data_IF_916905333743
#
_entry.id   IF_916905333743
#
_cell.length_a   1.000
_cell.length_b   1.000
_cell.length_c   1.000
_cell.angle_alpha   90.00
_cell.angle_beta   90.00
_cell.angle_gamma   90.00
#
_symmetry.space_group_name_H-M   'P 1'
#
loop_
_entity.id
_entity.type
_entity.pdbx_description
1 polymer ?
#
# COMPACT_ATOMS: atom_id res chain seq x y z
N UNK A 1 -26.06 8.35 3.52
CA UNK A 1 -26.48 8.65 4.48
C UNK A 1 -26.46 7.45 5.70
N UNK A 2 -27.50 6.90 5.95
CA UNK A 2 -27.07 5.40 6.38
C UNK A 2 -25.57 4.65 7.37
N UNK A 3 -24.34 5.13 6.25
CA UNK A 3 -23.07 4.77 6.96
C UNK A 3 -22.84 5.55 7.84
N UNK A 4 -22.70 7.05 7.69
CA UNK A 4 -22.58 8.48 7.78
C UNK A 4 -22.99 8.06 9.58
N UNK A 5 -24.79 7.27 9.80
CA UNK A 5 -25.47 7.65 11.03
C UNK A 5 -24.62 6.71 11.98
N UNK A 6 -23.65 4.86 11.10
CA UNK A 6 -23.32 4.30 11.90
C UNK A 6 -22.16 5.05 12.04
N UNK A 7 -21.71 5.97 11.68
CA UNK A 7 -20.10 6.45 12.49
C UNK A 7 -20.44 7.51 13.45
N UNK A 8 -21.62 8.34 13.01
CA UNK A 8 -21.98 9.21 14.38
C UNK A 8 -23.08 8.62 15.66
N UNK A 9 -23.13 7.78 15.40
CA UNK A 9 -23.61 6.76 16.75
C UNK A 9 -22.56 6.12 17.26
N UNK A 10 -21.20 5.60 16.34
CA UNK A 10 -19.81 5.19 17.06
C UNK A 10 -19.44 6.10 17.98
N UNK A 11 -18.99 7.22 17.14
CA UNK A 11 -18.38 8.40 18.09
C UNK A 11 -18.77 8.85 19.41
N UNK A 12 -20.58 8.85 19.48
CA UNK A 12 -21.14 8.87 20.61
C UNK A 12 -20.85 7.94 21.46
N UNK A 13 -21.17 6.64 20.98
CA UNK A 13 -20.88 5.64 22.25
C UNK A 13 -19.43 5.38 22.44
N UNK A 14 -18.27 5.90 21.81
CA UNK A 14 -16.83 5.76 21.86
C UNK A 14 -16.91 6.92 23.08
N UNK A 15 -17.01 7.84 22.83
CA UNK A 15 -17.62 9.40 24.13
C UNK A 15 -17.81 8.59 25.25
N UNK A 16 -18.96 7.65 25.24
CA UNK A 16 -19.41 6.75 26.58
C UNK A 16 -18.49 6.06 26.69
N UNK A 17 -18.20 5.01 26.27
CA UNK A 17 -17.00 4.37 26.72
C UNK A 17 -15.85 4.66 27.48
N UNK A 18 -15.46 5.80 26.47
CA UNK A 18 -14.09 6.27 27.08
C UNK A 18 -13.93 6.68 28.75
N UNK A 19 -15.15 7.71 29.07
CA UNK A 19 -15.45 8.02 30.00
C UNK A 19 -15.88 6.98 31.20
N UNK A 20 -17.11 6.14 31.00
CA UNK A 20 -18.05 5.28 31.62
C UNK A 20 -17.14 4.08 32.09
N UNK A 21 -16.20 3.84 30.72
CA UNK A 21 -15.56 2.45 30.89
C UNK A 21 -14.09 2.60 31.72
N UNK A 22 -13.87 4.02 31.80
CA UNK A 22 -12.26 4.47 32.85
C UNK A 22 -13.02 4.40 34.00
N UNK A 23 -14.58 3.88 34.68
CA UNK A 23 -14.59 4.21 36.03
C UNK A 23 -14.47 2.89 36.29
N UNK A 24 -13.68 2.29 37.72
CA UNK A 24 -13.29 1.61 38.09
C UNK A 24 -12.11 0.79 37.64
N UNK A 25 -11.49 0.76 36.57
CA UNK A 25 -10.77 -0.16 35.66
C UNK A 25 -9.38 0.36 36.37
N UNK A 26 -8.81 -0.91 36.60
CA UNK A 26 -7.37 -0.90 37.33
C UNK A 26 -6.71 -0.92 36.36
N UNK A 27 -5.60 0.59 35.71
CA UNK A 27 -4.50 0.17 34.82
C UNK A 27 -3.02 -0.53 34.76
N UNK A 28 -3.11 -1.07 36.34
CA UNK A 28 -1.91 -1.04 36.84
C UNK A 28 -1.88 -2.90 36.21
N UNK A 29 -3.18 -3.55 35.72
CA UNK A 29 -3.40 -4.80 35.55
C UNK A 29 -3.19 -4.94 33.85
N UNK A 30 -2.84 -3.35 33.33
CA UNK A 30 -2.68 -3.70 31.46
C UNK A 30 -0.87 -4.51 31.59
N UNK A 31 -0.94 -5.02 30.61
CA UNK A 31 0.37 -5.73 30.14
C UNK A 31 1.50 -5.36 29.64
N UNK A 32 0.70 -4.00 28.70
CA UNK A 32 2.19 -3.11 28.28
C UNK A 32 2.35 -2.03 28.70
N UNK A 33 1.92 -1.26 28.48
CA UNK A 33 1.72 -0.25 29.36
C UNK A 33 0.43 0.50 30.04
N UNK A 34 0.61 0.96 31.23
CA UNK A 34 -0.63 1.83 31.79
C UNK A 34 -1.17 2.62 31.44
N UNK A 35 -0.09 4.06 30.54
CA UNK A 35 -0.81 4.95 30.11
C UNK A 35 -0.13 5.38 28.93
N UNK A 36 -0.54 5.48 27.86
CA UNK A 36 -0.64 6.21 26.82
C UNK A 36 -0.23 7.42 27.21
N UNK A 37 1.78 7.33 27.27
CA UNK A 37 2.23 8.91 28.14
C UNK A 37 3.30 9.14 26.81
N UNK A 38 4.44 9.59 26.91
CA UNK A 38 5.22 10.18 26.27
C UNK A 38 5.84 9.36 25.49
N UNK A 39 6.30 8.70 26.77
CA UNK A 39 7.56 7.65 25.87
C UNK A 39 6.23 6.72 24.68
N UNK A 40 5.14 6.30 24.75
CA UNK A 40 4.90 5.83 24.00
C UNK A 40 4.40 6.88 22.50
N UNK A 41 4.26 8.10 22.54
CA UNK A 41 4.38 8.70 21.78
C UNK A 41 5.86 8.71 20.94
N UNK A 42 6.59 9.08 22.13
CA UNK A 42 7.87 8.81 20.67
C UNK A 42 8.59 7.72 20.62
N UNK A 43 8.21 6.45 21.19
CA UNK A 43 8.22 5.07 20.73
C UNK A 43 7.77 5.16 19.04
N UNK A 44 6.32 5.82 18.87
CA UNK A 44 5.40 6.28 17.42
C UNK A 44 5.84 6.70 16.57
N UNK A 45 7.14 7.85 16.90
CA UNK A 45 7.77 8.64 16.44
C UNK A 45 8.91 8.36 15.89
N UNK A 46 9.64 7.51 16.81
CA UNK A 46 11.18 6.87 16.49
C UNK A 46 10.94 5.72 15.48
N UNK A 47 9.72 4.79 15.64
CA UNK A 47 9.58 4.04 14.45
C UNK A 47 9.00 4.52 13.27
N UNK A 48 8.56 5.60 12.63
CA UNK A 48 8.40 6.58 11.95
C UNK A 48 10.11 6.39 11.26
N UNK A 49 10.57 7.37 12.31
CA UNK A 49 11.94 7.91 11.83
C UNK A 49 13.02 6.63 11.18
N UNK A 50 13.10 5.77 12.18
CA UNK A 50 13.95 4.49 11.96
C UNK A 50 13.47 3.92 10.83
N UNK A 51 12.00 3.20 10.39
CA UNK A 51 12.20 2.19 9.46
C UNK A 51 11.53 3.53 7.79
N UNK A 52 10.87 4.35 7.92
CA UNK A 52 10.68 5.66 6.89
C UNK A 52 11.82 6.43 6.61
N UNK A 53 12.02 7.39 7.80
CA UNK A 53 12.87 8.35 7.07
C UNK A 53 14.28 7.98 7.03
N UNK A 54 15.17 7.31 7.68
CA UNK A 54 16.29 6.87 7.62
C UNK A 54 16.46 6.50 6.58
N UNK A 55 15.62 5.68 6.12
CA UNK A 55 15.73 4.25 4.77
C UNK A 55 15.88 5.24 3.45
N UNK A 56 14.90 6.80 3.84
CA UNK A 56 15.21 7.76 2.81
C UNK A 56 16.70 8.28 2.58
N UNK A 57 17.69 8.39 3.18
CA UNK A 57 18.92 8.29 3.30
C UNK A 57 19.28 9.71 2.63
N UNK A 58 18.39 10.87 2.95
CA UNK A 58 18.61 12.54 2.93
C UNK A 58 19.04 12.71 4.39
N UNK A 59 19.87 13.76 4.18
CA UNK A 59 20.82 14.51 5.53
C UNK A 59 19.67 15.64 6.23
N UNK A 60 19.51 15.08 7.36
CA UNK A 60 18.62 16.23 8.16
C UNK A 60 19.61 15.74 9.88
N UNK A 61 19.34 17.16 10.74
CA UNK A 61 19.78 17.42 11.86
C UNK A 61 18.51 16.16 13.13
N UNK A 62 19.47 15.37 13.37
CA UNK A 62 18.88 14.05 14.08
C UNK A 62 18.74 14.58 15.58
N UNK A 63 19.61 15.03 16.41
CA UNK A 63 19.08 16.28 17.63
C UNK A 63 17.98 17.17 17.54
N UNK A 64 17.97 18.14 16.34
CA UNK A 64 16.97 18.76 16.76
C UNK A 64 15.85 18.25 16.04
N UNK A 65 15.40 16.76 15.54
CA UNK A 65 14.47 16.11 15.03
C UNK A 65 13.84 15.52 16.08
N UNK A 66 14.83 15.57 17.36
CA UNK A 66 14.53 14.48 18.18
C UNK A 66 13.99 15.53 19.53
N UNK A 67 14.72 16.41 19.15
CA UNK A 67 14.06 17.94 20.30
C UNK A 67 12.42 18.26 20.20
N UNK A 68 12.62 18.32 18.68
CA UNK A 68 10.80 18.46 18.16
C UNK A 68 10.02 17.28 18.97
N UNK A 69 10.20 16.00 18.51
CA UNK A 69 9.73 15.11 18.91
C UNK A 69 9.24 14.76 20.39
N UNK A 70 10.38 15.21 21.19
CA UNK A 70 10.22 15.43 22.74
C UNK A 70 9.44 16.63 22.84
N UNK A 71 9.49 17.39 22.43
CA UNK A 71 8.17 18.77 22.44
C UNK A 71 7.05 18.42 21.70
N UNK A 72 6.48 17.94 21.07
CA UNK A 72 5.54 17.25 20.76
C UNK A 72 4.77 16.46 21.47
N UNK A 73 5.36 15.28 22.08
CA UNK A 73 5.15 14.57 23.04
C UNK A 73 4.94 14.72 24.05
N UNK A 74 5.85 15.83 24.77
CA UNK A 74 5.25 16.82 25.85
C UNK A 74 4.12 17.40 25.76
N UNK A 75 3.53 18.13 24.34
CA UNK A 75 2.62 19.12 24.02
C UNK A 75 1.28 18.07 23.92
N UNK A 76 1.34 16.70 23.64
CA UNK A 76 0.14 15.97 23.45
C UNK A 76 -0.80 15.37 24.67
N UNK A 77 0.69 15.01 25.72
CA UNK A 77 0.51 14.35 27.11
C UNK A 77 -0.49 15.70 28.07
N UNK A 78 0.23 16.63 27.51
CA UNK A 78 -0.04 17.78 28.38
C UNK A 78 -2.02 17.94 27.75
N UNK A 79 -2.79 17.19 28.56
CA UNK A 79 -4.28 17.08 28.36
C UNK A 79 -5.02 17.37 29.57
N UNK A 80 -6.12 18.11 29.84
CA UNK A 80 -6.68 17.98 31.01
C UNK A 80 -7.29 16.53 30.81
N UNK A 81 -8.23 15.96 30.05
CA UNK A 81 -8.89 14.74 29.96
C UNK A 81 -8.33 13.18 29.23
N UNK A 82 -7.88 12.55 31.05
CA UNK A 82 -7.37 11.60 30.60
C UNK A 82 -8.32 10.41 30.79
N UNK A 83 -8.61 9.42 30.30
CA UNK A 83 -9.88 8.73 30.31
C UNK A 83 -9.21 6.63 29.17
N UNK A 84 -10.39 5.78 29.29
CA UNK A 84 -10.14 5.06 28.91
C UNK A 84 -9.54 5.09 27.04
N UNK A 85 -8.38 4.42 26.97
CA UNK A 85 -8.28 4.89 25.63
C UNK A 85 -8.04 3.14 25.12
N UNK A 86 -8.42 3.45 23.96
CA UNK A 86 -8.84 2.08 22.97
C UNK A 86 -7.48 1.42 22.16
N UNK A 87 -6.84 2.45 21.53
CA UNK A 87 -5.57 2.50 21.62
C UNK A 87 -5.51 1.83 19.98
N UNK A 88 -6.25 0.89 19.36
CA UNK A 88 -6.53 0.62 18.04
C UNK A 88 -7.87 0.64 17.42
N UNK A 89 -8.23 1.88 17.70
CA UNK A 89 -9.61 1.92 17.06
C UNK A 89 -10.01 1.64 15.98
N UNK A 90 -10.24 0.87 14.87
CA UNK A 90 -10.67 1.14 13.93
C UNK A 90 -12.14 0.65 13.51
N UNK A 91 -12.63 0.71 11.93
CA UNK A 91 -14.25 0.28 11.39
C UNK A 91 -14.32 -1.55 11.91
N UNK A 92 -13.14 -2.43 11.73
CA UNK A 92 -13.25 -3.27 11.85
C UNK A 92 -13.09 -4.09 13.41
N UNK A 93 -13.61 -3.05 14.53
CA UNK A 93 -13.38 -3.23 15.67
C UNK A 93 -15.32 -2.66 16.11
N UNK A 94 -15.89 -2.46 15.30
CA UNK A 94 -17.13 -1.79 14.82
C UNK A 94 -18.10 -3.36 14.68
N UNK A 95 -19.37 -3.99 15.96
CA UNK A 95 -20.03 -4.78 15.81
C UNK A 95 -21.18 -3.95 15.60
N UNK A 96 -21.77 -4.41 14.10
CA UNK A 96 -23.50 -3.20 14.24
C UNK A 96 -24.71 -4.32 14.33
N UNK A 97 -25.67 -4.91 15.26
CA UNK A 97 -26.54 -5.21 15.31
C UNK A 97 -27.70 -5.06 14.29
N UNK A 98 -28.68 -6.03 14.24
CA UNK A 98 -29.68 -6.40 13.00
C UNK A 98 -30.55 -4.61 13.82
N UNK A 99 -30.53 -3.92 14.60
CA UNK A 99 -31.52 -3.06 15.38
C UNK A 99 -30.25 -1.69 15.46
N UNK A 100 -29.64 -1.71 14.69
CA UNK A 100 -28.01 -0.98 14.16
C UNK A 100 -27.20 0.01 15.50
N UNK A 101 -27.07 -1.42 16.60
CA UNK A 101 -27.08 -0.40 17.82
C UNK A 101 -25.24 -0.78 17.34
N UNK A 102 -24.30 -0.38 17.78
CA UNK A 102 -23.21 -0.14 17.73
C UNK A 102 -22.18 -1.08 18.81
N UNK A 103 -21.24 -2.03 18.75
CA UNK A 103 -20.72 -2.10 19.76
C UNK A 103 -19.05 -2.93 20.10
N UNK A 104 -18.52 -2.42 20.94
CA UNK A 104 -16.95 -2.62 19.98
C UNK A 104 -16.47 -4.10 20.44
N UNK A 105 -15.68 -4.58 20.05
CA UNK A 105 -14.74 -5.58 20.09
C UNK A 105 -13.30 -5.53 20.05
N UNK A 106 -12.28 -6.18 20.71
CA UNK A 106 -10.81 -6.42 20.56
C UNK A 106 -9.75 -4.76 20.81
N UNK A 107 -10.58 -4.94 22.71
CA UNK A 107 -9.86 -3.49 23.38
C UNK A 107 -9.21 -3.78 24.25
N UNK A 108 -8.49 -5.18 23.98
CA UNK A 108 -7.35 -5.71 25.02
C UNK A 108 -6.07 -4.93 25.27
N UNK A 109 -5.81 -4.07 23.89
CA UNK A 109 -5.02 -3.10 23.79
C UNK A 109 -5.11 -1.60 24.49
N UNK A 110 -6.35 -1.81 25.47
CA UNK A 110 -6.20 -0.71 26.19
C UNK A 110 -6.25 -0.41 27.62
N UNK A 111 -5.78 1.11 27.69
CA UNK A 111 -5.26 2.32 28.48
C UNK A 111 -5.24 3.28 28.61
N UNK A 112 -4.64 3.62 30.04
CA UNK A 112 -5.24 5.45 30.33
C UNK A 112 -4.47 6.27 29.20
N UNK A 113 -5.04 7.26 28.36
CA UNK A 113 -5.14 8.19 27.67
C UNK A 113 -5.58 8.99 27.26
N UNK A 114 -5.35 9.92 26.09
CA UNK A 114 -6.35 11.16 25.67
C UNK A 114 -7.47 10.54 24.65
N UNK A 115 -8.66 10.84 24.95
CA UNK A 115 -9.57 10.76 24.30
C UNK A 115 -9.66 11.11 22.68
N UNK A 116 -9.09 12.17 22.23
CA UNK A 116 -8.58 12.21 20.97
C UNK A 116 -7.96 11.31 20.07
N UNK A 117 -6.84 10.07 20.39
CA UNK A 117 -6.86 9.05 19.96
C UNK A 117 -7.35 8.36 19.22
N UNK A 118 -8.03 8.06 19.81
CA UNK A 118 -9.04 7.02 19.06
C UNK A 118 -9.65 7.26 18.32
N UNK A 119 -10.39 8.34 18.07
CA UNK A 119 -11.04 8.96 17.15
C UNK A 119 -10.42 9.37 15.67
N UNK A 120 -8.75 10.05 16.02
CA UNK A 120 -7.92 10.27 15.09
C UNK A 120 -7.85 8.77 14.33
N UNK A 121 -7.94 7.70 15.31
CA UNK A 121 -7.61 6.40 14.67
C UNK A 121 -8.71 5.80 14.13
N UNK A 122 -9.97 6.14 14.54
CA UNK A 122 -11.04 5.99 13.55
C UNK A 122 -11.00 6.53 12.50
N UNK A 123 -10.92 7.83 12.46
CA UNK A 123 -11.25 8.77 11.39
C UNK A 123 -10.35 9.10 10.30
N UNK A 124 -9.49 8.59 10.31
CA UNK A 124 -8.24 8.48 9.45
C UNK A 124 -7.24 7.30 9.25
N UNK A 125 -8.26 6.47 9.17
CA UNK A 125 -8.12 5.06 8.43
C UNK A 125 -8.04 5.40 7.04
N UNK A 126 -6.55 4.99 6.67
CA UNK A 126 -6.55 4.75 5.19
C UNK A 126 -7.38 4.25 4.13
N UNK A 127 -7.79 3.12 4.75
CA UNK A 127 -8.62 1.91 4.07
C UNK A 127 -10.73 2.43 4.04
N UNK A 128 -10.76 3.71 4.70
CA UNK A 128 -12.09 4.20 5.25
C UNK A 128 -12.54 5.26 4.09
N UNK A 129 -11.44 5.68 3.72
CA UNK A 129 -11.23 7.32 2.91
C UNK A 129 -12.33 8.35 3.24
N UNK A 130 -12.85 8.92 4.26
CA UNK A 130 -13.67 9.61 4.40
C UNK A 130 -13.61 10.85 4.00
N UNK A 131 -14.51 11.46 3.37
CA UNK A 131 -14.28 12.92 3.22
C UNK A 131 -14.10 13.79 4.30
N UNK A 132 -13.52 15.14 4.17
CA UNK A 132 -12.89 16.28 5.17
C UNK A 132 -14.10 16.80 5.89
N UNK A 133 -15.28 16.85 4.54
CA UNK A 133 -16.78 17.42 5.38
C UNK A 133 -17.18 16.31 6.41
N UNK A 134 -16.90 15.00 6.27
CA UNK A 134 -17.34 13.51 7.44
C UNK A 134 -16.23 13.62 8.53
N UNK A 135 -15.28 14.01 8.17
CA UNK A 135 -14.31 13.82 9.50
C UNK A 135 -14.23 15.26 10.39
N UNK A 136 -14.81 16.14 10.02
CA UNK A 136 -14.96 17.32 10.53
C UNK A 136 -16.57 17.11 11.57
N UNK A 137 -17.58 16.82 10.26
CA UNK A 137 -18.29 16.84 11.21
C UNK A 137 -18.82 15.75 12.28
N UNK A 138 -17.83 14.48 12.33
CA UNK A 138 -18.13 13.28 13.13
C UNK A 138 -16.87 14.10 14.23
N UNK A 139 -15.83 14.89 14.30
CA UNK A 139 -15.31 15.59 15.39
C UNK A 139 -16.36 16.23 16.20
N UNK A 140 -16.99 17.26 15.59
CA UNK A 140 -17.82 18.19 16.38
C UNK A 140 -18.87 17.08 16.90
N UNK A 141 -19.39 16.62 16.43
CA UNK A 141 -20.35 15.26 16.95
C UNK A 141 -19.86 14.38 18.53
N UNK A 142 -18.59 14.25 17.78
CA UNK A 142 -17.87 13.06 19.19
C UNK A 142 -17.46 14.54 20.12
N UNK A 143 -16.96 15.96 19.88
CA UNK A 143 -16.84 16.93 21.37
C UNK A 143 -17.86 17.54 22.56
N UNK A 144 -19.28 17.08 20.89
CA UNK A 144 -20.71 17.35 21.76
C UNK A 144 -20.87 16.50 22.73
N UNK A 145 -20.59 15.13 22.14
CA UNK A 145 -21.19 13.73 22.72
C UNK A 145 -20.11 13.67 24.29
N UNK A 146 -19.24 13.92 23.91
CA UNK A 146 -17.80 14.15 25.28
C UNK A 146 -18.65 15.13 26.15
N UNK A 147 -18.30 16.17 25.80
CA UNK A 147 -19.20 17.48 27.15
C UNK A 147 -20.11 17.12 27.46
N UNK A 148 -21.31 16.58 26.75
CA UNK A 148 -22.23 15.98 27.47
C UNK A 148 -21.99 15.39 28.37
N UNK A 149 -21.05 13.46 28.34
CA UNK A 149 -20.70 12.67 29.03
C UNK A 149 -20.00 13.03 30.39
N UNK A 150 -19.00 13.81 29.74
CA UNK A 150 -18.12 14.60 31.36
C UNK A 150 -19.21 16.07 32.05
N UNK A 151 -20.14 15.91 31.38
CA UNK A 151 -20.83 17.40 32.12
C UNK A 151 -20.13 18.91 32.20
N UNK A 152 -19.53 18.83 31.31
CA UNK A 152 -18.09 20.14 31.28
C UNK A 152 -18.22 20.20 29.88
N UNK A 153 -17.97 21.41 29.57
CA UNK A 153 -17.48 22.29 28.77
C UNK A 153 -16.00 22.46 28.27
N UNK A 154 -15.55 21.78 27.55
CA UNK A 154 -13.86 21.82 26.89
C UNK A 154 -13.40 22.59 26.15
N UNK A 155 -12.20 23.40 26.02
CA UNK A 155 -11.03 24.08 25.24
C UNK A 155 -11.64 23.21 23.79
N UNK A 156 -12.52 23.70 23.15
CA UNK A 156 -12.33 22.85 21.61
C UNK A 156 -11.48 23.18 20.96
N UNK A 157 -10.68 24.44 20.88
CA UNK A 157 -9.85 25.10 20.14
C UNK A 157 -8.46 24.07 20.75
N UNK A 158 -8.19 24.50 21.69
CA UNK A 158 -6.88 23.28 22.31
C UNK A 158 -7.32 21.79 21.82
N UNK A 159 -8.41 20.91 22.39
CA UNK A 159 -8.91 19.65 21.87
C UNK A 159 -8.65 19.74 20.29
N UNK A 160 -8.95 20.22 19.22
CA UNK A 160 -8.98 20.13 17.90
C UNK A 160 -7.19 19.98 17.98
N UNK A 161 -6.60 21.12 18.08
CA UNK A 161 -5.19 21.17 17.88
C UNK A 161 -4.32 19.62 18.12
N UNK A 162 -4.81 19.60 20.05
CA UNK A 162 -4.48 18.09 19.99
C UNK A 162 -4.75 17.07 19.32
N UNK A 163 -6.01 16.93 18.71
CA UNK A 163 -6.50 15.62 18.19
C UNK A 163 -5.49 16.16 16.85
N UNK A 164 -5.27 17.12 16.04
CA UNK A 164 -4.17 16.74 14.96
C UNK A 164 -3.15 16.38 15.24
N UNK A 165 -2.72 16.93 16.52
CA UNK A 165 -1.16 16.29 16.61
C UNK A 165 -0.98 14.35 16.70
N UNK A 166 -2.53 13.82 17.20
CA UNK A 166 -2.74 12.50 17.44
C UNK A 166 -2.77 11.58 15.83
N UNK A 167 -3.88 12.62 14.98
CA UNK A 167 -3.66 12.09 13.57
C UNK A 167 -2.41 12.45 12.94
N UNK A 168 -1.29 13.66 12.99
CA UNK A 168 -0.23 13.27 12.46
C UNK A 168 0.48 12.07 12.52
N UNK A 169 0.81 11.69 14.35
CA UNK A 169 1.46 10.54 14.71
C UNK A 169 0.73 9.00 14.04
N UNK A 170 -0.45 9.02 13.91
CA UNK A 170 -1.25 7.97 13.62
C UNK A 170 -0.36 7.72 12.30
N UNK A 171 -0.37 8.95 11.19
CA UNK A 171 0.10 8.62 9.35
C UNK A 171 1.14 8.54 9.38
N UNK A 172 2.12 8.66 10.88
CA UNK A 172 3.75 8.72 11.22
C UNK A 172 3.54 7.01 11.12
N UNK A 173 3.05 6.72 12.07
CA UNK A 173 2.92 4.87 12.69
C UNK A 173 2.62 4.21 10.89
N UNK A 174 1.81 4.80 10.26
CA UNK A 174 1.20 4.22 9.37
C UNK A 174 2.42 4.03 8.32
N UNK A 175 3.08 5.09 8.17
CA UNK A 175 4.24 5.11 7.22
C UNK A 175 5.49 4.29 7.59
N UNK A 176 6.03 4.27 8.93
CA UNK A 176 7.09 3.27 9.37
C UNK A 176 6.89 2.28 9.68
N UNK A 177 5.30 1.53 9.53
CA UNK A 177 4.78 0.41 9.55
C UNK A 177 5.18 0.05 7.85
N UNK A 178 4.65 0.84 6.77
CA UNK A 178 4.84 0.46 5.90
C UNK A 178 6.64 0.42 5.02
N UNK A 179 7.25 1.44 6.12
CA UNK A 179 8.91 1.16 5.32
C UNK A 179 9.63 -0.05 6.11
N UNK A 180 8.95 -0.63 7.18
CA UNK A 180 9.64 -1.65 7.68
C UNK A 180 9.19 -2.76 6.97
N UNK A 181 8.12 -2.85 6.87
CA UNK A 181 7.22 -4.09 6.09
C UNK A 181 6.97 -4.13 4.65
N UNK A 182 7.70 -2.42 4.17
CA UNK A 182 7.87 -3.07 2.84
C UNK A 182 9.49 -2.62 2.01
N UNK A 183 10.09 -1.76 3.00
CA UNK A 183 11.79 -1.61 3.12
C UNK A 183 12.38 -2.58 3.15
N UNK A 184 12.79 -3.54 4.03
CA UNK A 184 12.88 -3.66 4.91
C UNK A 184 12.81 -5.31 5.08
N UNK A 185 11.19 -6.00 5.25
CA UNK A 185 10.91 -6.87 5.11
C UNK A 185 10.60 -7.62 3.58
N UNK A 186 11.02 -6.46 2.37
CA UNK A 186 10.69 -6.77 1.19
C UNK A 186 9.35 -6.83 0.53
N UNK A 187 7.92 -6.68 1.47
CA UNK A 187 6.89 -6.90 0.98
C UNK A 187 6.44 -5.72 -0.04
N UNK A 188 6.09 -5.81 -0.88
CA UNK A 188 5.60 -5.61 -2.25
C UNK A 188 4.48 -4.60 -1.98
N UNK A 189 3.35 -5.16 -1.30
CA UNK A 189 2.01 -4.74 -1.02
C UNK A 189 2.02 -3.22 -0.14
N UNK A 190 2.66 -3.50 0.75
CA UNK A 190 3.21 -2.37 1.55
C UNK A 190 4.03 -0.81 0.99
N UNK A 191 4.82 -1.36 -0.86
CA UNK A 191 5.87 -0.24 -0.93
C UNK A 191 4.51 0.35 -1.97
N UNK A 192 3.24 0.27 -2.32
CA UNK A 192 2.51 0.26 -3.73
C UNK A 192 1.59 0.91 -2.65
N UNK A 193 1.55 1.10 -1.11
CA UNK A 193 0.71 1.84 -0.24
C UNK A 193 1.42 2.88 0.28
N UNK A 194 2.54 2.99 0.25
CA UNK A 194 3.73 4.52 0.20
C UNK A 194 3.13 5.64 -0.29
N UNK A 195 3.01 5.66 -1.47
CA UNK A 195 2.28 7.16 -1.96
C UNK A 195 1.05 7.88 -1.93
N UNK A 196 0.02 6.57 -1.61
CA UNK A 196 -1.28 7.35 -0.89
C UNK A 196 -1.43 7.75 0.58
N UNK A 197 -0.42 7.16 1.33
CA UNK A 197 0.15 7.75 2.36
C UNK A 197 0.88 9.07 2.86
N UNK A 198 1.60 9.00 1.84
CA UNK A 198 2.41 10.74 1.76
C UNK A 198 1.51 11.74 1.39
N UNK A 199 0.80 11.35 0.19
CA UNK A 199 -0.51 11.94 -0.38
C UNK A 199 -1.10 12.60 1.28
N UNK A 200 -1.75 11.60 1.68
CA UNK A 200 -2.59 11.71 2.83
C UNK A 200 -1.75 12.88 3.96
N UNK A 201 -0.78 12.50 4.21
CA UNK A 201 0.35 13.56 5.24
C UNK A 201 0.15 14.69 4.42
N UNK A 202 0.76 14.62 2.97
CA UNK A 202 0.79 15.97 2.56
C UNK A 202 -0.54 17.21 2.86
N UNK A 203 -1.65 16.38 2.50
CA UNK A 203 -3.12 17.08 2.70
C UNK A 203 -3.39 17.38 3.72
N UNK A 204 -3.01 16.26 4.70
CA UNK A 204 -3.41 16.96 6.23
C UNK A 204 -2.33 18.10 6.79
N UNK A 205 -0.88 18.22 6.19
CA UNK A 205 -0.24 19.20 6.75
C UNK A 205 -0.12 20.80 6.02
N UNK A 206 -1.50 20.42 4.37
CA UNK A 206 -1.92 21.57 4.04
C UNK A 206 -2.93 22.35 5.12
N UNK A 207 -3.61 21.55 5.48
CA UNK A 207 -5.23 21.89 6.04
C UNK A 207 -5.19 21.97 7.65
N UNK A 208 -4.38 21.57 8.38
CA UNK A 208 -4.17 21.14 9.92
C UNK A 208 -2.84 21.72 10.14
N UNK A 209 -3.23 22.37 11.50
CA UNK A 209 -2.00 22.78 12.07
C UNK A 209 -2.49 21.94 13.80
N UNK A 210 -0.97 21.63 14.21
CA UNK A 210 -0.59 20.82 15.42
C UNK A 210 -0.40 21.61 16.53
N UNK A 211 -0.54 23.02 16.40
CA UNK A 211 -0.37 24.15 17.18
C UNK A 211 0.61 24.59 18.35
N UNK A 212 1.92 23.74 17.74
CA UNK A 212 3.12 23.82 18.38
C UNK A 212 4.26 24.04 17.43
N UNK A 213 4.95 24.73 17.81
CA UNK A 213 6.32 25.21 16.73
C UNK A 213 7.12 23.64 16.87
N UNK A 214 7.14 23.08 16.03
CA UNK A 214 8.55 21.99 15.48
C UNK A 214 9.16 22.12 14.36
N UNK A 215 9.84 23.09 14.11
CA UNK A 215 10.83 23.32 12.98
C UNK A 215 11.38 22.79 12.10
N UNK A 216 12.06 21.63 12.79
CA UNK A 216 13.32 20.65 11.89
C UNK A 216 12.20 19.65 12.16
N UNK A 217 11.14 18.97 12.70
CA UNK A 217 9.94 18.28 12.23
C UNK A 217 9.19 18.59 11.17
N UNK A 218 8.69 19.81 11.02
CA UNK A 218 8.15 20.62 10.05
C UNK A 218 8.96 20.18 8.55
N UNK A 219 10.06 20.84 8.44
CA UNK A 219 11.30 20.29 7.28
C UNK A 219 11.22 18.72 6.79
N UNK A 220 11.54 18.08 7.76
CA UNK A 220 11.34 16.20 7.50
C UNK A 220 10.12 15.81 6.84
N UNK A 221 8.95 16.54 7.69
CA UNK A 221 7.42 16.44 6.63
C UNK A 221 7.40 16.25 5.67
N UNK A 222 7.55 17.87 5.09
CA UNK A 222 7.75 18.27 4.21
C UNK A 222 8.72 17.74 3.05
N UNK A 223 9.87 17.36 3.23
CA UNK A 223 10.67 16.68 2.51
C UNK A 223 10.68 15.32 2.68
N UNK A 224 9.38 14.58 3.26
CA UNK A 224 8.97 13.47 2.76
C UNK A 224 7.55 13.54 1.85
N UNK A 225 6.68 14.59 2.06
CA UNK A 225 5.61 14.72 1.27
C UNK A 225 6.59 15.39 -0.13
N UNK A 226 7.62 15.70 -0.54
CA UNK A 226 8.10 16.13 -1.59
C UNK A 226 7.30 15.02 -2.95
N UNK A 227 6.69 16.03 -4.02
CA UNK A 227 6.54 15.42 -4.98
C UNK A 227 7.87 14.02 -5.49
N UNK A 228 9.22 14.77 -5.44
CA UNK A 228 10.31 13.59 -5.42
C UNK A 228 10.25 12.57 -5.18
N UNK A 229 9.81 12.15 -3.06
CA UNK A 229 9.75 11.08 -2.48
C UNK A 229 8.92 10.59 -2.95
N UNK A 230 7.20 10.85 -3.46
CA UNK A 230 6.01 10.58 -3.70
C UNK A 230 6.32 9.58 -4.81
N UNK A 231 7.37 9.99 -5.78
CA UNK A 231 6.97 9.88 -6.94
C UNK A 231 8.23 8.28 -7.18
N UNK A 232 9.34 8.09 -6.44
CA UNK A 232 10.39 7.16 -6.14
C UNK A 232 9.45 5.83 -5.85
N UNK A 233 8.60 6.07 -4.75
CA UNK A 233 7.20 4.96 -4.00
C UNK A 233 6.47 4.97 -5.25
N UNK A 234 6.21 5.76 -6.19
CA UNK A 234 4.82 5.51 -7.14
C UNK A 234 5.43 4.47 -8.51
N UNK A 235 4.42 3.32 -8.06
CA UNK A 235 4.91 2.29 -9.26
C UNK A 235 4.82 2.79 -10.92
N UNK A 236 5.46 2.79 -11.95
CA UNK A 236 5.58 3.57 -13.45
C UNK A 236 4.58 2.36 -14.07
N UNK A 237 3.51 3.57 -14.23
CA UNK A 237 2.65 2.42 -15.02
C UNK A 237 2.29 3.78 -16.28
N UNK A 238 1.55 2.63 -17.28
CA UNK A 238 1.21 3.36 -18.57
C UNK A 238 -0.15 3.95 -18.15
N UNK A 239 -0.47 5.20 -19.35
CA UNK A 239 -1.66 6.13 -19.35
C UNK A 239 -1.61 6.05 -20.54
N UNK A 240 -3.54 5.92 -20.78
CA UNK A 240 -4.23 6.36 -22.25
C UNK A 240 -3.20 7.09 -22.97
N UNK A 241 -2.42 8.25 -22.51
CA UNK A 241 -1.60 9.20 -24.13
C UNK A 241 -0.50 8.05 -23.88
N UNK A 242 0.03 7.39 -23.06
CA UNK A 242 1.36 6.37 -23.14
C UNK A 242 1.41 5.55 -24.32
N UNK A 243 2.26 6.20 -25.22
CA UNK A 243 3.00 5.69 -27.06
C UNK A 243 2.93 4.61 -26.67
N UNK A 244 4.34 3.93 -25.86
CA UNK A 244 4.49 2.65 -25.79
C UNK A 244 3.52 1.16 -25.96
N UNK A 245 3.71 0.40 -27.13
CA UNK A 245 3.09 -0.99 -27.10
C UNK A 245 4.37 -1.74 -27.06
N UNK A 246 3.98 -2.98 -26.56
CA UNK A 246 5.16 -4.13 -26.30
C UNK A 246 4.29 -5.15 -27.47
N UNK A 247 5.29 -5.57 -28.19
CA UNK A 247 5.02 -7.00 -29.22
C UNK A 247 5.87 -8.20 -28.44
N UNK A 248 5.11 -9.46 -27.92
CA UNK A 248 5.12 -10.24 -27.29
C UNK A 248 5.10 -11.29 -28.21
N UNK A 249 6.03 -12.12 -28.38
CA UNK A 249 5.87 -12.93 -29.72
C UNK A 249 6.45 -14.51 -28.61
N UNK A 250 5.89 -15.25 -29.30
CA UNK A 250 6.33 -16.96 -29.07
C UNK A 250 6.64 -17.49 -30.41
N UNK A 251 8.12 -18.18 -30.22
CA UNK A 251 8.72 -18.85 -32.01
C UNK A 251 9.62 -20.06 -31.89
N UNK A 252 9.83 -20.40 -33.18
CA UNK A 252 10.45 -21.25 -33.32
C UNK A 252 11.82 -21.08 -34.21
N UNK A 253 12.87 -21.60 -33.45
CA UNK A 253 14.28 -20.86 -33.88
C UNK A 253 14.64 -22.01 -35.23
N UNK A 254 13.86 -23.03 -34.97
CA UNK A 254 13.63 -23.75 -36.84
C UNK A 254 13.52 -22.52 -38.07
N UNK A 255 12.57 -21.87 -37.65
CA UNK A 255 11.79 -20.76 -38.21
C UNK A 255 12.44 -19.53 -38.50
N UNK A 256 13.73 -19.07 -37.48
CA UNK A 256 14.12 -18.13 -37.44
C UNK A 256 13.28 -17.25 -36.40
N UNK A 257 14.03 -15.61 -36.05
CA UNK A 257 13.24 -15.28 -34.95
C UNK A 257 12.05 -13.99 -35.79
N UNK A 258 11.50 -13.63 -34.81
CA UNK A 258 10.71 -12.60 -35.65
C UNK A 258 11.07 -11.70 -36.20
N UNK A 259 10.62 -10.99 -37.25
CA UNK A 259 11.66 -9.67 -38.14
C UNK A 259 10.97 -8.33 -37.42
N UNK A 260 12.25 -7.69 -36.83
CA UNK A 260 11.62 -6.37 -36.54
C UNK A 260 11.20 -5.22 -37.47
N UNK A 261 10.14 -4.58 -37.53
CA UNK A 261 9.55 -4.02 -38.61
C UNK A 261 9.17 -2.24 -37.68
N UNK A 262 9.99 -2.08 -37.08
CA UNK A 262 10.34 -0.96 -35.80
C UNK A 262 11.76 -0.06 -36.84
N UNK A 263 12.64 -0.78 -37.04
CA UNK A 263 13.62 -0.10 -37.63
C UNK A 263 14.64 0.21 -36.10
N UNK A 264 14.78 -0.04 -34.83
CA UNK A 264 15.41 0.13 -33.59
C UNK A 264 16.20 -1.43 -33.42
N UNK A 265 16.54 -2.06 -34.26
CA UNK A 265 17.16 -2.75 -33.75
C UNK A 265 17.09 -4.38 -32.98
N UNK A 266 15.64 -4.51 -32.51
CA UNK A 266 15.01 -5.59 -32.13
C UNK A 266 14.96 -5.35 -31.02
N UNK A 267 14.17 -6.20 -30.10
CA UNK A 267 13.99 -6.41 -28.43
C UNK A 267 14.45 -7.78 -27.82
N UNK A 268 13.90 -7.82 -26.77
CA UNK A 268 14.49 -9.17 -26.14
C UNK A 268 13.90 -10.00 -26.95
N UNK A 269 15.21 -10.94 -26.96
CA UNK A 269 14.64 -12.84 -27.73
C UNK A 269 15.62 -13.71 -26.75
N UNK A 270 14.70 -14.54 -25.61
CA UNK A 270 14.86 -15.15 -24.61
C UNK A 270 14.77 -16.92 -25.48
N UNK A 271 15.84 -17.82 -25.19
CA UNK A 271 15.91 -19.09 -25.50
C UNK A 271 15.66 -19.95 -24.55
N UNK A 272 14.01 -20.84 -24.66
CA UNK A 272 13.46 -21.63 -23.74
C UNK A 272 13.96 -22.77 -23.82
N UNK A 273 14.88 -23.17 -25.02
CA UNK A 273 14.90 -24.60 -25.23
C UNK A 273 15.79 -25.49 -23.92
N UNK A 274 16.61 -24.45 -22.92
CA UNK A 274 16.57 -25.20 -21.42
C UNK A 274 16.51 -25.91 -20.88
N UNK A 275 14.63 -25.34 -20.79
CA UNK A 275 13.65 -25.97 -20.01
C UNK A 275 13.14 -26.75 -20.81
N UNK A 276 13.09 -27.96 -19.86
CA UNK A 276 12.49 -29.39 -19.59
C UNK A 276 11.56 -29.41 -20.95
N UNK A 277 11.74 -30.70 -22.12
CA UNK A 277 10.77 -29.99 -22.75
C UNK A 277 9.28 -31.42 -22.90
N UNK A 278 8.33 -30.83 -22.78
CA UNK A 278 7.10 -31.51 -22.45
C UNK A 278 6.66 -32.15 -24.25
N UNK A 279 7.30 -32.03 -24.92
CA UNK A 279 7.01 -32.70 -26.01
C UNK A 279 7.28 -33.95 -26.15
N UNK A 280 8.42 -34.48 -25.43
CA UNK A 280 9.05 -35.95 -25.11
C UNK A 280 8.17 -36.76 -24.12
N UNK A 281 7.04 -36.20 -23.82
CA UNK A 281 5.75 -37.23 -23.08
C UNK A 281 5.03 -37.09 -24.11
N UNK A 282 4.41 -38.31 -24.24
CA UNK A 282 3.66 -38.67 -25.05
C UNK A 282 2.13 -38.25 -25.05
N UNK A 283 1.60 -38.25 -23.90
CA UNK A 283 0.40 -37.53 -23.47
C UNK A 283 0.35 -35.68 -23.55
N UNK A 284 1.50 -35.46 -23.51
CA UNK A 284 1.68 -33.58 -24.19
C UNK A 284 2.24 -33.58 -25.65
N UNK A 285 2.66 -34.46 -26.24
CA UNK A 285 3.20 -34.18 -27.56
C UNK A 285 2.34 -33.46 -28.23
N UNK A 286 0.71 -33.42 -28.41
CA UNK A 286 0.03 -33.03 -29.14
C UNK A 286 -0.51 -31.60 -28.99
N UNK A 287 -0.35 -31.25 -27.49
CA UNK A 287 -1.10 -29.77 -26.66
C UNK A 287 0.15 -28.82 -26.95
N UNK A 288 -0.36 -27.40 -26.75
CA UNK A 288 0.51 -26.52 -26.65
C UNK A 288 0.70 -25.80 -25.04
N UNK A 289 1.45 -24.89 -24.85
CA UNK A 289 1.82 -23.86 -24.02
C UNK A 289 0.48 -23.48 -23.24
N UNK A 290 -0.38 -23.62 -23.82
CA UNK A 290 -1.79 -22.96 -23.16
C UNK A 290 -2.83 -23.87 -22.48
N UNK A 291 -2.37 -25.20 -22.62
CA UNK A 291 -3.47 -26.36 -22.10
C UNK A 291 -2.76 -26.66 -20.82
N UNK A 292 -3.78 -26.98 -19.54
CA UNK A 292 -3.33 -27.17 -18.19
C UNK A 292 -2.35 -28.44 -18.04
N UNK A 293 -2.03 -29.53 -18.46
CA UNK A 293 -1.74 -30.31 -18.67
C UNK A 293 0.36 -29.84 -19.00
N UNK A 294 0.34 -29.18 -19.82
CA UNK A 294 1.47 -28.41 -19.99
C UNK A 294 1.75 -26.98 -18.89
N UNK A 295 0.79 -26.34 -19.00
CA UNK A 295 1.17 -25.51 -18.31
C UNK A 295 1.96 -26.04 -16.80
N UNK A 296 0.58 -26.88 -16.32
CA UNK A 296 1.20 -27.64 -14.55
C UNK A 296 2.21 -28.16 -14.61
N UNK A 297 2.90 -29.21 -15.99
CA UNK A 297 3.92 -29.42 -16.15
C UNK A 297 5.46 -28.42 -15.79
N UNK A 298 5.14 -27.33 -16.58
CA UNK A 298 5.88 -26.17 -16.75
C UNK A 298 6.11 -25.51 -15.88
N UNK A 299 4.85 -25.49 -14.93
CA UNK A 299 4.84 -24.55 -13.41
C UNK A 299 6.01 -25.48 -12.26
N UNK A 300 5.20 -26.64 -12.21
CA UNK A 300 5.50 -27.39 -11.34
C UNK A 300 6.73 -29.02 -11.35
N UNK A 301 6.92 -28.49 -12.61
CA UNK A 301 8.07 -29.99 -12.52
C UNK A 301 9.47 -29.48 -13.66
N UNK A 302 9.55 -28.13 -13.85
CA UNK A 302 10.73 -27.42 -14.55
C UNK A 302 11.40 -26.19 -13.90
N UNK A 303 12.02 -25.40 -14.36
CA UNK A 303 12.64 -24.12 -13.86
C UNK A 303 11.79 -23.08 -14.72
N UNK A 304 11.12 -23.15 -15.41
CA UNK A 304 10.48 -22.30 -16.17
C UNK A 304 9.89 -21.22 -15.24
N UNK A 305 9.69 -21.00 -13.87
CA UNK A 305 8.80 -20.17 -12.80
C UNK A 305 10.26 -19.45 -12.57
N UNK A 306 11.47 -19.75 -12.61
CA UNK A 306 12.93 -19.44 -12.12
C UNK A 306 13.21 -18.06 -13.13
N UNK A 307 13.13 -19.30 -14.61
CA UNK A 307 13.45 -18.56 -15.54
C UNK A 307 12.71 -16.89 -15.80
N UNK A 308 11.17 -17.37 -15.92
CA UNK A 308 10.30 -16.35 -16.03
C UNK A 308 10.42 -15.22 -14.97
N UNK A 309 10.99 -14.95 -13.98
CA UNK A 309 11.29 -14.01 -12.87
C UNK A 309 12.13 -13.36 -13.18
N UNK A 310 13.09 -13.95 -13.49
CA UNK A 310 14.73 -13.01 -13.89
C UNK A 310 14.54 -12.72 -15.13
N UNK A 311 13.75 -12.78 -16.37
CA UNK A 311 13.14 -12.33 -17.40
C UNK A 311 12.36 -11.41 -17.38
N UNK A 312 11.41 -11.12 -16.55
CA UNK A 312 10.24 -10.19 -16.19
C UNK A 312 11.29 -9.06 -15.38
N UNK A 313 11.83 -9.23 -14.53
CA UNK A 313 13.24 -8.32 -14.27
C UNK A 313 14.00 -7.66 -14.84
N UNK A 314 14.34 -8.15 -16.34
CA UNK A 314 15.04 -7.37 -16.81
C UNK A 314 13.99 -6.58 -18.24
N UNK A 315 13.02 -7.18 -18.22
CA UNK A 315 12.12 -6.15 -19.62
C UNK A 315 12.02 -5.18 -18.75
N UNK A 316 11.41 -5.58 -17.15
CA UNK A 316 10.42 -4.68 -16.54
C UNK A 316 11.63 -3.38 -16.35
N UNK A 317 12.68 -3.42 -16.03
CA UNK A 317 13.98 -2.14 -15.88
C UNK A 317 13.84 -1.61 -17.39
N UNK A 318 13.20 -1.93 -18.44
CA UNK A 318 13.04 -1.69 -19.51
C UNK A 318 11.74 -0.70 -20.38
N UNK A 319 10.90 -1.78 -19.60
CA UNK A 319 9.65 -0.96 -19.51
C UNK A 319 9.28 -0.09 -18.92
N UNK A 320 9.80 0.45 -17.99
CA UNK A 320 10.04 1.35 -16.83
C UNK A 320 10.43 2.81 -17.59
N UNK A 321 11.78 2.59 -18.09
CA UNK A 321 12.41 3.53 -18.73
C UNK A 321 11.80 3.94 -20.26
N UNK A 322 11.17 3.16 -20.71
CA UNK A 322 10.51 2.83 -21.92
C UNK A 322 8.87 3.82 -21.83
N UNK A 323 8.02 4.00 -21.01
CA UNK A 323 7.82 4.86 -20.70
C UNK A 323 7.45 6.32 -19.72
N UNK A 324 8.52 6.20 -18.74
CA UNK A 324 9.26 7.73 -18.89
C UNK A 324 10.23 8.16 -19.84
N UNK A 325 10.49 7.84 -20.97
CA UNK A 325 11.18 8.52 -21.93
C UNK A 325 10.46 8.61 -23.59
N UNK A 326 8.57 8.03 -22.87
CA UNK A 326 8.46 8.00 -24.35
C UNK A 326 8.30 7.34 -25.68
N UNK A 327 9.10 6.20 -25.05
CA UNK A 327 9.31 5.33 -26.29
C UNK A 327 8.09 4.38 -27.12
N UNK A 328 8.05 4.75 -28.32
CA UNK A 328 6.69 4.00 -28.62
C UNK A 328 6.22 2.45 -28.84
N UNK A 329 7.90 1.66 -29.05
CA UNK A 329 7.39 0.13 -29.16
C UNK A 329 8.80 -0.74 -28.65
N UNK A 330 8.16 -2.06 -28.10
CA UNK A 330 8.98 -2.52 -27.43
C UNK A 330 9.07 -4.02 -28.15
N UNK A 331 10.00 -4.92 -28.39
CA UNK A 331 9.47 -6.49 -28.98
C UNK A 331 10.29 -7.44 -27.67
N UNK A 332 9.36 -8.80 -27.51
CA UNK A 332 10.18 -9.48 -26.52
C UNK A 332 9.24 -10.46 -26.74
N UNK A 333 10.92 -11.40 -27.44
CA UNK A 333 10.30 -12.96 -27.83
C UNK A 333 10.97 -14.03 -27.22
N UNK A 334 9.59 -14.96 -27.13
CA UNK A 334 10.43 -16.07 -26.82
C UNK A 334 10.78 -17.87 -27.60
N UNK A 335 11.96 -17.81 -27.94
CA UNK A 335 11.89 -19.09 -28.98
C UNK A 335 12.36 -20.34 -27.78
N UNK A 336 11.60 -21.48 -28.77
CA UNK A 336 11.67 -22.81 -28.34
C UNK A 336 11.76 -23.63 -29.96
N UNK A 337 12.35 -24.94 -29.90
CA UNK A 337 12.74 -25.78 -31.08
C UNK A 337 11.45 -25.60 -31.81
N UNK A 338 10.37 -25.93 -31.48
CA UNK A 338 8.62 -26.36 -32.42
C UNK A 338 7.99 -24.92 -31.97
N UNK A 339 8.85 -24.24 -31.36
CA UNK A 339 7.25 -23.16 -31.06
C UNK A 339 5.70 -23.50 -30.77
N UNK A 340 5.77 -24.50 -30.23
CA UNK A 340 4.42 -25.02 -28.99
C UNK A 340 3.93 -25.11 -28.00
N UNK A 341 5.11 -25.37 -27.09
CA UNK A 341 5.20 -25.28 -25.93
C UNK A 341 5.76 -24.13 -24.65
N UNK A 342 6.50 -24.15 -24.45
CA UNK A 342 7.91 -23.44 -23.69
C UNK A 342 7.50 -21.99 -24.04
N UNK A 343 7.78 -21.74 -24.97
CA UNK A 343 7.71 -20.28 -25.68
C UNK A 343 6.58 -20.11 -25.71
N UNK A 344 5.42 -20.64 -26.52
CA UNK A 344 4.15 -20.16 -25.99
C UNK A 344 3.66 -20.03 -24.37
N UNK A 345 3.58 -20.68 -23.90
CA UNK A 345 3.33 -20.77 -22.35
C UNK A 345 4.46 -19.00 -21.80
N UNK A 346 5.48 -18.91 -22.25
CA UNK A 346 6.42 -18.15 -21.63
C UNK A 346 5.48 -16.43 -22.46
N UNK A 347 5.57 -16.25 -23.32
CA UNK A 347 4.86 -15.57 -23.80
C UNK A 347 3.61 -14.66 -23.38
N UNK A 348 2.63 -16.00 -23.11
CA UNK A 348 1.56 -15.60 -22.32
C UNK A 348 1.50 -14.99 -21.28
N UNK A 349 2.76 -15.42 -20.41
CA UNK A 349 2.80 -15.33 -19.18
C UNK A 349 3.90 -13.49 -18.62
N UNK A 350 4.49 -13.73 -19.70
CA UNK A 350 5.06 -11.84 -20.23
C UNK A 350 3.54 -10.94 -20.24
N UNK A 351 2.77 -11.10 -21.44
CA UNK A 351 1.66 -10.38 -22.04
C UNK A 351 0.86 -10.36 -20.46
N UNK A 352 0.66 -11.22 -19.47
CA UNK A 352 -0.32 -11.19 -19.01
C UNK A 352 0.61 -9.84 -17.73
N UNK A 353 1.97 -10.77 -17.42
CA UNK A 353 2.54 -9.70 -16.43
C UNK A 353 2.76 -7.82 -16.88
N UNK A 354 2.91 -7.84 -17.94
CA UNK A 354 3.22 -6.29 -18.39
C UNK A 354 1.89 -6.04 -18.62
N UNK A 355 0.70 -6.40 -18.86
CA UNK A 355 -0.92 -6.06 -18.60
C UNK A 355 -0.94 -5.40 -17.21
N UNK A 356 -0.74 -6.68 -16.44
CA UNK A 356 -1.15 -6.29 -14.42
C UNK A 356 -0.47 -5.16 -13.99
N UNK A 357 1.33 -4.83 -13.93
CA UNK A 357 1.97 -4.19 -13.74
C UNK A 357 2.16 -2.93 -14.17
N UNK A 358 2.65 -3.04 -15.75
CA UNK A 358 2.32 -1.62 -16.25
C UNK A 358 1.08 -0.66 -16.94
N UNK A 359 0.24 -1.69 -16.94
CA UNK A 359 -1.14 -1.57 -17.71
C UNK A 359 -0.63 -0.83 -19.11
N UNK A 360 0.53 -1.22 -19.48
CA UNK A 360 0.94 -0.98 -21.55
C UNK A 360 -0.01 -1.48 -22.05
N UNK A 361 -0.15 -1.02 -23.20
CA UNK A 361 -0.45 -2.00 -24.70
C UNK A 361 0.29 -2.88 -24.97
N UNK A 362 -0.43 -4.15 -24.83
CA UNK A 362 0.64 -5.38 -25.17
C UNK A 362 -0.52 -6.31 -26.37
N UNK A 363 0.69 -6.53 -27.89
CA UNK A 363 0.05 -7.37 -28.98
C UNK A 363 0.65 -8.57 -28.36
N UNK A 364 -0.17 -9.79 -28.45
CA UNK A 364 0.78 -11.15 -28.27
C UNK A 364 0.35 -12.07 -29.81
N UNK A 365 1.53 -12.21 -29.85
CA UNK A 365 1.85 -13.38 -31.51
C UNK A 365 2.54 -14.88 -30.43
N UNK A 366 1.39 -16.04 -31.41
CA UNK A 366 2.22 -17.24 -32.02
C UNK A 366 2.50 -17.60 -32.93
N UNK A 367 3.79 -17.34 -33.24
CA UNK A 367 3.81 -17.01 -35.01
C UNK A 367 3.88 -18.66 -35.31
N UNK A 368 3.94 -19.84 -34.78
CA UNK A 368 3.75 -20.72 -35.31
C UNK A 368 2.26 -21.45 -35.28
N UNK A 369 2.00 -20.90 -34.18
CA UNK A 369 0.13 -21.54 -33.97
C UNK A 369 -0.60 -20.89 -34.67
N UNK A 370 -0.47 -19.27 -34.99
CA UNK A 370 -1.07 -18.45 -35.84
C UNK A 370 -0.70 -18.97 -37.66
N UNK A 371 0.48 -19.51 -37.75
CA UNK A 371 0.64 -19.94 -39.20
C UNK A 371 -0.61 -21.12 -39.62
N UNK A 372 -0.64 -22.13 -38.36
CA UNK A 372 -1.23 -23.20 -37.96
C UNK A 372 -3.37 -22.86 -38.18
N UNK A 373 -3.45 -21.22 -37.99
CA UNK A 373 -5.12 -21.16 -37.38
C UNK A 373 -5.39 -21.83 -36.32
N UNK A 374 -4.55 -22.51 -35.31
CA UNK A 374 -4.92 -23.01 -33.86
C UNK A 374 -5.64 -22.08 -33.36
N UNK A 375 -6.84 -22.53 -33.19
CA UNK A 375 -8.03 -21.86 -32.06
C UNK A 375 -7.90 -22.66 -30.59
N UNK A 376 -6.81 -21.71 -30.09
CA UNK A 376 -6.81 -21.59 -28.71
C UNK A 376 -7.67 -21.00 -27.88
N UNK A 377 -8.68 -21.07 -27.43
CA UNK A 377 -9.54 -20.34 -26.35
C UNK A 377 -8.40 -19.99 -25.34
N UNK A 378 -8.41 -18.75 -25.06
CA UNK A 378 -7.54 -18.24 -23.93
C UNK A 378 -8.27 -18.98 -22.72
N UNK A 379 -7.00 -19.64 -21.71
CA UNK A 379 -7.25 -19.44 -20.90
C UNK A 379 -7.48 -18.15 -20.13
N UNK A 380 -8.64 -17.98 -19.38
CA UNK A 380 -9.36 -17.00 -18.30
C UNK A 380 -9.80 -15.62 -18.99
N UNK A 381 -11.31 -15.81 -19.02
CA UNK A 381 -12.22 -14.82 -18.97
C UNK A 381 -12.32 -14.63 -16.86
#
# INVERSE_FOLDING_TARGET
>A
DEVYQLFAKTTTALAALQVKGDEGLNYNKCLTNKEFGKQAILADLLYFKYYFLDALRRPYDKQRLIDDFEALSNYLTHTEYQYFLFRDFQSRNIMVSEDEQVHFIDYQGGMKGAPQYDLASLLWQARANLSEDWKQRLLEEYMDAFEKTIATKIDRKLFKSQYNGYVLIRLLQVLGAYGFRGLFERKAQFLTSIPLALRNLKEFLRQHSVGIAVPEFRKILDLCTSDEVIAEFTPTQASETTPLEVNVYSFSYRNGHPPDNSGNGGGFMFDCRGILNPGRIDSMKSLTGRDKPVRDFLEQQTKMPAFLNSVFDIVDMTVEDYIKRGFESLMVGFGCTGGQHRSVYAADEMARHLRNKFKVKVKLYHVVQDEKNWINTPADK
#
